data_IF_662481758041
#
_entry.id   IF_662481758041
#
_cell.length_a   1.000
_cell.length_b   1.000
_cell.length_c   1.000
_cell.angle_alpha   90.00
_cell.angle_beta   90.00
_cell.angle_gamma   90.00
#
_symmetry.space_group_name_H-M   'P 1'
#
loop_
_entity.id
_entity.type
_entity.pdbx_description
1 polymer ?
#
# COMPACT_ATOMS: atom_id res chain seq x y z
N UNK A 1 12.71 -1.30 -20.92
CA UNK A 1 11.87 -1.31 -19.80
C UNK A 1 12.37 -1.18 -18.54
N UNK A 2 11.01 -0.57 -17.79
CA UNK A 2 11.54 -0.79 -16.17
C UNK A 2 10.90 -1.96 -16.12
N UNK A 3 10.97 -2.33 -15.04
CA UNK A 3 10.55 -3.35 -14.04
C UNK A 3 9.18 -3.34 -13.32
N UNK A 4 8.24 -3.66 -13.70
CA UNK A 4 6.48 -3.03 -12.58
C UNK A 4 6.59 -4.00 -11.69
N UNK A 5 7.19 -2.80 -10.28
CA UNK A 5 6.44 -3.76 -9.14
C UNK A 5 5.42 -3.40 -8.87
N UNK A 6 4.87 -5.01 -7.96
CA UNK A 6 3.26 -5.05 -7.75
C UNK A 6 3.62 -5.21 -5.87
N UNK A 7 2.30 -5.04 -5.13
CA UNK A 7 2.03 -5.28 -4.05
C UNK A 7 1.23 -6.33 -3.85
N UNK A 8 1.40 -7.10 -2.66
CA UNK A 8 0.18 -8.33 -2.46
C UNK A 8 -0.25 -8.02 -1.01
N UNK A 9 -1.31 -7.75 -0.69
CA UNK A 9 -1.80 -7.92 0.61
C UNK A 9 -2.93 -9.06 1.27
N UNK A 10 -2.40 -9.94 1.47
CA UNK A 10 -3.00 -11.25 1.99
C UNK A 10 -4.38 -10.86 2.77
N UNK A 11 -5.25 -11.81 2.93
CA UNK A 11 -6.18 -11.86 3.73
C UNK A 11 -5.64 -11.88 4.99
N UNK A 12 -6.17 -11.41 6.04
CA UNK A 12 -5.67 -11.36 7.57
C UNK A 12 -6.67 -10.69 8.54
N UNK A 13 -7.85 -10.39 8.55
CA UNK A 13 -8.86 -10.08 9.57
C UNK A 13 -8.42 -9.02 10.34
N UNK A 14 -8.13 -9.12 11.41
CA UNK A 14 -7.78 -7.89 12.55
C UNK A 14 -6.21 -7.35 12.16
N UNK A 15 -5.80 -8.95 11.93
CA UNK A 15 -4.53 -8.69 11.44
C UNK A 15 -3.63 -7.72 10.62
N UNK A 16 -4.81 -8.01 9.35
CA UNK A 16 -4.47 -6.48 8.12
C UNK A 16 -3.81 -5.38 8.85
N UNK A 17 -4.15 -5.24 10.24
CA UNK A 17 -3.33 -3.59 10.95
C UNK A 17 -1.89 -4.14 10.58
N UNK A 18 -1.47 -4.77 11.19
CA UNK A 18 0.12 -4.83 10.63
C UNK A 18 0.94 -4.75 9.69
N UNK A 19 -0.64 -4.62 8.45
CA UNK A 19 0.10 -4.31 6.90
C UNK A 19 0.13 -2.35 7.06
N UNK A 20 -0.67 -1.98 7.57
CA UNK A 20 -1.06 -0.61 7.47
C UNK A 20 0.17 -0.04 8.02
N UNK A 21 0.74 -0.58 9.20
CA UNK A 21 2.10 0.22 9.31
C UNK A 21 3.62 -0.42 8.85
N UNK A 22 3.49 -1.61 8.42
CA UNK A 22 4.40 -1.33 7.09
C UNK A 22 4.22 -0.73 5.98
N UNK A 23 2.98 0.20 5.51
CA UNK A 23 3.13 0.70 4.15
C UNK A 23 2.85 2.06 5.23
N UNK A 24 3.41 2.47 5.75
CA UNK A 24 3.38 3.58 6.70
C UNK A 24 4.90 3.87 6.92
N UNK A 25 5.50 2.96 7.11
CA UNK A 25 7.40 2.79 7.57
C UNK A 25 7.83 2.62 6.05
N UNK A 26 7.05 1.82 4.67
CA UNK A 26 7.63 2.38 3.61
C UNK A 26 7.77 4.03 3.26
N UNK A 27 6.58 4.69 3.47
CA UNK A 27 6.58 5.71 2.88
C UNK A 27 7.14 7.02 3.69
N UNK A 28 7.45 6.68 4.90
CA UNK A 28 8.48 7.33 5.87
C UNK A 28 10.01 7.56 5.06
N UNK A 29 10.53 5.95 4.42
CA UNK A 29 11.51 5.77 3.77
C UNK A 29 11.62 6.19 2.45
N UNK A 30 10.07 6.76 1.67
CA UNK A 30 10.53 7.61 0.64
C UNK A 30 10.38 9.01 0.38
N UNK A 31 11.15 9.86 -0.70
CA UNK A 31 11.39 11.26 -0.70
C UNK A 31 10.06 12.25 -0.27
N UNK A 32 9.64 12.79 0.23
CA UNK A 32 8.73 13.98 0.16
C UNK A 32 8.24 14.00 -1.14
N UNK A 33 6.79 13.61 -0.77
CA UNK A 33 5.96 13.89 -2.27
C UNK A 33 6.44 12.93 -3.34
N UNK A 34 7.01 11.70 -3.39
CA UNK A 34 6.82 11.10 -3.81
C UNK A 34 5.81 9.91 -4.02
N UNK A 35 5.22 9.49 -5.43
CA UNK A 35 4.31 8.66 -5.86
C UNK A 35 4.44 7.74 -5.25
N UNK A 36 3.16 6.67 -5.44
CA UNK A 36 3.31 5.24 -4.73
C UNK A 36 3.90 4.35 -5.47
N UNK A 37 4.77 3.91 -4.96
CA UNK A 37 6.02 2.65 -5.74
C UNK A 37 5.63 1.15 -5.93
N UNK A 38 4.25 1.20 -5.88
CA UNK A 38 3.42 0.09 -6.02
C UNK A 38 2.51 0.27 -7.35
N UNK A 39 2.42 0.16 -8.74
CA UNK A 39 1.49 0.73 -9.61
C UNK A 39 0.49 -0.70 -9.69
N UNK A 40 0.61 -1.67 -9.14
CA UNK A 40 0.08 -2.42 -9.33
C UNK A 40 -0.19 -3.12 -7.97
N UNK A 41 -1.41 -3.23 -7.28
CA UNK A 41 -1.42 -3.85 -5.75
C UNK A 41 -2.48 -4.26 -5.90
N UNK A 42 -2.65 -5.44 -5.47
CA UNK A 42 -3.82 -6.80 -5.11
C UNK A 42 -3.97 -7.05 -3.73
N UNK A 43 -5.53 -6.88 -3.11
CA UNK A 43 -5.69 -7.49 -1.87
C UNK A 43 -6.66 -8.30 -2.05
N UNK A 44 -6.68 -9.68 -1.07
CA UNK A 44 -8.16 -10.45 -0.55
C UNK A 44 -8.85 -10.06 0.65
N UNK A 45 -9.84 -10.26 0.84
CA UNK A 45 -10.65 -10.09 1.91
C UNK A 45 -10.09 -9.10 2.46
N UNK A 46 -10.05 -8.62 3.98
CA UNK A 46 -9.35 -7.86 4.72
C UNK A 46 -7.93 -6.97 4.45
N UNK A 47 -7.50 -7.49 3.26
CA UNK A 47 -6.82 -7.04 2.41
C UNK A 47 -6.72 -5.87 1.69
N UNK A 48 -7.99 -6.26 1.00
CA UNK A 48 -8.43 -5.79 -0.21
C UNK A 48 -9.04 -4.49 0.14
N UNK A 49 -9.36 -4.61 1.46
CA UNK A 49 -9.84 -2.82 2.01
C UNK A 49 -8.18 -2.27 2.36
N UNK A 50 -7.08 -2.40 2.30
CA UNK A 50 -5.91 -1.81 2.59
C UNK A 50 -5.33 -1.14 1.38
N UNK A 51 -5.77 -2.13 0.40
CA UNK A 51 -5.47 -2.30 -1.29
C UNK A 51 -5.76 -1.39 -1.64
N UNK A 52 -7.64 -1.37 -1.50
CA UNK A 52 -8.37 0.14 -1.80
C UNK A 52 -8.02 1.25 -1.13
N UNK A 53 -8.03 1.06 -0.15
CA UNK A 53 -7.46 2.63 0.62
C UNK A 53 -6.02 3.06 -0.18
N UNK A 54 -5.02 2.53 -0.08
CA UNK A 54 -3.41 2.53 -0.83
C UNK A 54 -3.91 3.21 -2.39
N UNK A 55 -4.75 2.42 -2.94
CA UNK A 55 -5.39 2.51 -4.17
C UNK A 55 -5.34 3.96 -4.59
N UNK A 56 -6.65 4.25 -3.90
CA UNK A 56 -7.38 5.20 -3.64
C UNK A 56 -6.83 6.48 -3.30
N UNK A 57 -6.07 6.67 -2.08
CA UNK A 57 -4.93 7.29 -1.57
C UNK A 57 -4.06 7.58 -2.39
N UNK A 58 -3.63 7.14 -3.19
CA UNK A 58 -2.22 6.73 -4.15
C UNK A 58 -2.02 9.06 -4.78
N UNK A 59 -2.55 9.48 -4.71
CA UNK A 59 -2.62 11.32 -4.84
C UNK A 59 -1.93 11.99 -3.90
N UNK A 60 -2.30 10.72 -2.26
CA UNK A 60 -1.08 11.47 -0.90
C UNK A 60 -0.73 10.45 -0.01
N UNK A 61 0.31 9.58 -0.57
CA UNK A 61 0.79 8.39 0.29
C UNK A 61 1.19 8.79 1.49
N UNK A 62 1.07 10.08 1.89
CA UNK A 62 1.97 10.01 3.04
C UNK A 62 0.38 9.79 4.58
N UNK A 63 -0.70 9.91 3.65
CA UNK A 63 -1.90 10.40 5.11
C UNK A 63 -3.05 9.05 5.10
N UNK A 64 -1.98 8.07 4.73
CA UNK A 64 -2.62 6.66 4.85
C UNK A 64 -2.71 5.76 6.19
#
# INVERSE_FOLDING_TARGET
MTPTTGLILSGGGARAAYQVGVLAGIAELLPPGANNPFPVIVGTSAGAINAVALASGASRFSES
#
